data_IF_270435036280
#
_entry.id   IF_270435036280
#
_cell.length_a   1.000
_cell.length_b   1.000
_cell.length_c   1.000
_cell.angle_alpha   90.00
_cell.angle_beta   90.00
_cell.angle_gamma   90.00
#
_symmetry.space_group_name_H-M   'P 1'
#
loop_
_entity.id
_entity.type
_entity.pdbx_description
1 polymer ?
#
# COMPACT_ATOMS: atom_id res chain seq x y z
N UNK A 1 22.51 -12.93 9.07
CA UNK A 1 21.35 -12.32 8.04
C UNK A 1 21.54 -10.86 8.38
N UNK A 2 22.25 -10.75 6.70
CA UNK A 2 22.30 -8.88 7.50
C UNK A 2 21.42 -7.89 7.02
N UNK A 3 21.45 -6.87 7.42
CA UNK A 3 19.76 -6.33 8.25
C UNK A 3 19.37 -5.50 6.74
N UNK A 4 20.92 -4.91 6.08
CA UNK A 4 20.10 -4.37 4.61
C UNK A 4 19.55 -5.19 4.07
N UNK A 5 19.35 -6.61 3.88
CA UNK A 5 18.03 -7.22 3.47
C UNK A 5 16.52 -7.16 4.08
N UNK A 6 16.75 -6.78 4.92
CA UNK A 6 15.04 -6.58 6.09
C UNK A 6 14.94 -5.23 5.32
N UNK A 7 15.67 -3.72 5.64
CA UNK A 7 15.73 -2.86 4.81
C UNK A 7 14.95 -2.94 3.81
N UNK A 8 15.19 -3.91 2.77
CA UNK A 8 14.88 -3.85 1.56
C UNK A 8 13.84 -4.27 1.17
N UNK A 9 13.34 -5.61 1.99
CA UNK A 9 12.22 -6.07 2.24
C UNK A 9 10.85 -4.96 2.92
N UNK A 10 11.09 -4.16 3.61
CA UNK A 10 10.24 -3.16 4.19
C UNK A 10 9.85 -2.14 3.08
N UNK A 11 10.60 -1.90 2.23
CA UNK A 11 10.49 -0.49 1.11
C UNK A 11 10.17 -1.43 -0.18
N UNK A 12 10.34 -2.61 -0.46
CA UNK A 12 10.04 -3.15 -2.09
C UNK A 12 9.39 -4.45 -1.29
N UNK A 13 7.87 -4.67 -1.08
CA UNK A 13 7.60 -5.63 -0.26
C UNK A 13 7.72 -6.61 -1.54
N UNK A 14 6.73 -7.13 -2.36
CA UNK A 14 6.55 -7.98 -3.17
C UNK A 14 8.06 -8.16 -4.16
N UNK A 15 9.17 -7.57 -3.83
CA UNK A 15 10.52 -7.76 -4.95
C UNK A 15 11.12 -9.06 -3.87
N UNK A 16 10.89 -8.52 -2.26
CA UNK A 16 11.36 -9.61 -1.46
C UNK A 16 11.07 -10.55 -1.37
N UNK A 17 9.50 -10.95 -1.77
CA UNK A 17 8.70 -12.32 -1.36
C UNK A 17 9.03 -13.19 -3.24
N UNK A 18 9.57 -12.71 -4.24
CA UNK A 18 10.08 -13.52 -5.25
C UNK A 18 10.54 -14.81 -4.97
N UNK A 19 11.70 -14.47 -3.76
CA UNK A 19 12.71 -15.70 -2.98
C UNK A 19 12.32 -16.39 -2.33
N UNK A 20 10.82 -16.26 -1.61
CA UNK A 20 10.06 -17.14 -0.79
C UNK A 20 8.68 -17.85 -1.39
N UNK A 21 8.35 -17.87 -2.54
CA UNK A 21 7.45 -18.32 -3.24
C UNK A 21 6.48 -17.78 -3.59
N UNK A 22 5.38 -18.00 -4.67
CA UNK A 22 4.93 -17.74 -5.56
C UNK A 22 3.52 -16.70 -4.95
N UNK A 23 2.76 -17.68 -3.80
CA UNK A 23 1.83 -17.47 -3.15
C UNK A 23 1.34 -16.38 -2.32
N UNK A 24 3.03 -16.17 -1.74
CA UNK A 24 2.70 -14.36 -0.67
C UNK A 24 2.76 -13.56 -1.17
N UNK A 25 3.28 -13.29 -2.37
CA UNK A 25 3.55 -12.25 -3.13
C UNK A 25 1.89 -12.23 -3.53
N UNK A 26 0.96 -12.98 -3.84
CA UNK A 26 -0.36 -12.50 -4.15
C UNK A 26 -1.12 -12.32 -2.84
N UNK A 27 -0.83 -12.05 -2.27
CA UNK A 27 -1.37 -12.03 -0.71
C UNK A 27 -0.81 -10.71 -0.26
N UNK A 28 0.69 -10.12 0.03
CA UNK A 28 0.94 -9.17 -0.69
C UNK A 28 0.66 -7.83 -1.23
N UNK A 29 0.79 -7.90 -2.42
CA UNK A 29 0.30 -7.23 -3.36
C UNK A 29 -1.60 -6.72 -3.21
N UNK A 30 -2.69 -8.25 -2.72
CA UNK A 30 -3.41 -7.55 -2.41
C UNK A 30 -3.66 -6.73 -1.46
N UNK A 31 -3.00 -7.13 -0.12
CA UNK A 31 -3.16 -6.57 1.04
C UNK A 31 -2.49 -4.98 0.87
N UNK A 32 -1.48 -4.71 -0.06
CA UNK A 32 -1.19 -3.31 -0.21
C UNK A 32 -2.32 -2.83 -1.14
N UNK A 33 -2.62 -3.48 -2.35
CA UNK A 33 -4.13 -2.77 -3.31
C UNK A 33 -5.18 -2.92 -2.25
N UNK A 34 -5.66 -3.64 -1.01
CA UNK A 34 -6.40 -3.09 -0.52
C UNK A 34 -6.43 -2.22 1.09
N UNK A 35 -5.34 -2.22 0.97
CA UNK A 35 -5.00 -0.73 2.10
C UNK A 35 -4.85 0.69 1.26
N UNK A 36 -4.47 0.82 -0.04
CA UNK A 36 -3.92 1.86 -1.24
C UNK A 36 -5.43 2.56 -1.34
N UNK A 37 -5.90 1.21 -1.85
CA UNK A 37 -6.92 2.33 -2.59
C UNK A 37 -8.30 2.46 -1.75
N UNK A 38 -8.78 1.91 -0.83
CA UNK A 38 -9.89 2.22 -0.24
C UNK A 38 -8.71 4.45 1.05
N UNK A 39 -8.05 4.30 1.10
CA UNK A 39 -7.10 5.09 1.30
C UNK A 39 -6.86 6.56 0.00
N UNK A 40 -6.78 5.95 -0.83
CA UNK A 40 -6.68 6.96 -1.98
C UNK A 40 -8.22 7.52 -1.87
N UNK A 41 -9.43 6.48 -2.30
CA UNK A 41 -10.90 6.83 -1.86
C UNK A 41 -10.84 8.02 -1.36
N UNK A 42 -10.82 7.39 0.16
CA UNK A 42 -11.01 8.33 1.30
C UNK A 42 -10.74 9.52 1.24
N UNK A 43 -9.23 9.91 0.95
CA UNK A 43 -8.47 11.45 0.22
C UNK A 43 -9.09 12.16 -0.26
N UNK A 44 -9.61 11.39 -1.53
CA UNK A 44 -10.30 11.89 -2.31
C UNK A 44 -11.54 12.10 -1.65
N UNK A 45 -12.63 11.65 -1.23
CA UNK A 45 -13.82 11.83 -0.75
C UNK A 45 -13.58 13.43 0.84
N UNK A 46 -12.55 13.20 1.38
CA UNK A 46 -12.24 14.06 2.35
C UNK A 46 -12.27 15.69 1.10
N UNK A 47 -11.15 15.78 0.52
CA UNK A 47 -11.11 16.60 -0.54
C UNK A 47 -12.30 17.12 -0.96
N UNK A 48 -13.31 16.43 -1.60
CA UNK A 48 -14.26 16.98 -1.81
C UNK A 48 -15.17 17.25 -0.86
N UNK A 49 -15.58 16.34 -0.14
CA UNK A 49 -16.31 16.73 1.32
C UNK A 49 -15.76 18.54 1.88
N UNK A 50 -14.06 18.77 1.78
CA UNK A 50 -13.70 20.09 2.08
C UNK A 50 -14.17 20.96 0.61
N UNK A 51 -14.04 20.70 -0.33
CA UNK A 51 -14.64 21.67 -1.55
C UNK A 51 -15.99 22.30 -0.87
N UNK A 52 -16.67 21.33 -0.76
CA UNK A 52 -18.33 21.72 -0.44
C UNK A 52 -18.85 22.29 0.28
N UNK A 53 -17.68 22.18 1.48
CA UNK A 53 -17.76 23.05 2.85
C UNK A 53 -17.17 24.86 2.40
N UNK A 54 -16.67 24.69 2.15
CA UNK A 54 -15.99 26.43 1.39
C UNK A 54 -16.72 26.78 0.66
N UNK A 55 -18.06 26.02 -0.23
CA UNK A 55 -18.74 26.32 -0.92
C UNK A 55 -20.44 26.92 -0.23
N UNK A 56 -20.24 26.68 0.75
CA UNK A 56 -21.45 26.80 2.16
C UNK A 56 -21.39 28.30 3.12
#
# INVERSE_FOLDING_TARGET
>A
MGCGRALLCIIFPPLAVIDRGCGTIVIVFLLTLAGWVPGAIAALLLNYQSSQNTYR
#
